data_IF_772117226374
#
_entry.id   IF_772117226374
#
_cell.length_a   1.000
_cell.length_b   1.000
_cell.length_c   1.000
_cell.angle_alpha   90.00
_cell.angle_beta   90.00
_cell.angle_gamma   90.00
#
_symmetry.space_group_name_H-M   'P 1'
#
loop_
_entity.id
_entity.type
_entity.pdbx_description
1 polymer ?
#
# COMPACT_ATOMS: atom_id res chain seq x y z
N UNK A 1 3.78 -7.53 7.71
CA UNK A 1 3.95 -8.52 6.95
C UNK A 1 2.67 -8.53 5.74
N UNK A 2 3.40 -8.00 4.58
CA UNK A 2 2.15 -8.40 3.59
C UNK A 2 1.15 -9.99 3.46
N UNK A 3 2.16 -10.71 3.75
CA UNK A 3 1.86 -11.87 3.84
C UNK A 3 0.33 -12.44 5.09
N UNK A 4 0.09 -11.55 5.71
CA UNK A 4 -1.00 -11.43 6.68
C UNK A 4 -2.60 -11.25 6.24
N UNK A 5 -3.26 -12.35 7.29
CA UNK A 5 -4.78 -12.15 6.67
C UNK A 5 -5.36 -11.02 6.23
N UNK A 6 -5.08 -9.51 6.75
CA UNK A 6 -5.11 -8.04 6.28
C UNK A 6 -5.02 -7.86 4.99
N UNK A 7 -5.17 -8.75 4.21
CA UNK A 7 -4.84 -8.91 2.70
C UNK A 7 -4.61 -7.57 1.86
N UNK A 8 -4.16 -7.24 0.70
CA UNK A 8 -3.70 -6.47 0.13
C UNK A 8 -5.09 -6.14 -0.49
N UNK A 9 -5.65 -7.27 -1.30
CA UNK A 9 -7.03 -7.16 -1.75
C UNK A 9 -8.44 -7.11 -0.64
N UNK A 10 -8.16 -6.38 0.16
CA UNK A 10 -8.90 -6.19 1.36
C UNK A 10 -9.25 -4.59 1.22
N UNK A 11 -8.17 -4.29 1.46
CA UNK A 11 -7.91 -2.59 0.90
C UNK A 11 -8.46 -2.04 -0.38
N UNK A 12 -8.58 -0.26 -0.28
CA UNK A 12 -8.94 0.54 -1.35
C UNK A 12 -7.48 0.93 -2.24
N UNK A 13 -7.78 0.66 -3.12
CA UNK A 13 -6.64 1.00 -4.29
C UNK A 13 -6.08 1.91 -3.61
N UNK A 14 -6.58 3.72 -3.57
CA UNK A 14 -6.30 5.30 -2.48
C UNK A 14 -5.99 4.62 -1.55
N UNK A 15 -6.33 4.22 -0.64
CA UNK A 15 -5.78 3.72 0.76
C UNK A 15 -4.27 2.74 0.68
N UNK A 16 -4.52 2.22 -0.25
CA UNK A 16 -3.22 1.30 -0.60
C UNK A 16 -1.87 2.27 -1.05
N UNK A 17 -2.29 2.83 -1.90
CA UNK A 17 -1.38 4.07 -3.23
C UNK A 17 -0.68 4.56 -1.77
N UNK A 18 -1.64 5.65 -0.81
CA UNK A 18 -1.50 6.18 0.13
C UNK A 18 -0.59 5.46 1.13
N UNK A 19 -0.93 4.27 1.55
CA UNK A 19 0.10 3.52 2.60
C UNK A 19 1.68 3.59 1.94
N UNK A 20 1.37 3.59 0.65
CA UNK A 20 2.95 3.03 0.33
C UNK A 20 3.84 4.12 -0.29
N UNK A 21 2.79 5.16 -0.59
CA UNK A 21 3.80 6.26 -0.83
C UNK A 21 3.88 7.51 0.29
N UNK A 22 3.17 6.86 1.93
CA UNK A 22 3.19 8.15 2.77
C UNK A 22 3.43 7.63 4.14
N UNK A 23 3.09 6.17 3.85
CA UNK A 23 2.81 5.05 5.29
C UNK A 23 4.36 5.09 6.18
N UNK A 24 5.25 5.72 6.25
CA UNK A 24 6.02 6.11 7.40
C UNK A 24 5.93 6.73 8.27
N UNK A 25 7.08 7.09 9.28
CA UNK A 25 7.30 8.41 10.52
C UNK A 25 6.43 9.38 10.08
N UNK A 26 5.83 9.87 11.00
CA UNK A 26 5.53 11.39 10.40
C UNK A 26 3.83 11.48 9.98
N UNK A 27 3.26 10.74 9.81
CA UNK A 27 1.87 10.86 9.73
C UNK A 27 1.24 11.42 11.22
N UNK A 28 0.14 11.90 11.51
CA UNK A 28 -0.42 12.64 12.18
C UNK A 28 -1.38 11.41 12.97
N UNK A 29 -1.42 11.52 14.58
CA UNK A 29 -1.39 10.58 15.44
C UNK A 29 -2.74 9.67 15.22
N UNK A 30 -3.55 9.82 14.79
CA UNK A 30 -4.65 9.43 13.95
C UNK A 30 -4.37 8.57 13.16
N UNK A 31 -3.28 8.52 12.23
CA UNK A 31 -3.24 7.65 11.33
C UNK A 31 -2.46 6.22 11.31
N UNK A 32 -2.67 5.58 12.49
CA UNK A 32 -1.99 4.70 12.88
C UNK A 32 -2.24 3.23 11.77
N UNK A 33 -1.29 2.12 11.78
CA UNK A 33 0.52 2.25 12.68
C UNK A 33 1.76 2.82 11.97
N UNK A 34 2.62 3.27 12.85
CA UNK A 34 3.68 4.46 12.42
C UNK A 34 4.89 3.34 12.28
N UNK A 35 4.98 1.77 12.89
CA UNK A 35 5.73 1.40 12.88
C UNK A 35 5.93 0.21 11.35
N UNK A 36 5.62 1.18 10.72
CA UNK A 36 5.80 1.06 9.30
C UNK A 36 7.57 0.40 8.85
N UNK A 37 7.80 -0.36 8.73
CA UNK A 37 9.11 -0.48 8.04
C UNK A 37 9.35 0.19 6.70
N UNK A 38 7.84 1.20 6.05
CA UNK A 38 7.94 1.08 4.88
C UNK A 38 8.39 2.52 4.56
N UNK A 39 9.89 3.00 3.96
CA UNK A 39 10.27 4.19 3.94
C UNK A 39 9.22 5.53 3.23
N UNK A 40 9.07 6.33 3.12
CA UNK A 40 8.15 7.51 2.54
C UNK A 40 8.41 7.39 0.75
N UNK A 41 7.78 6.33 -0.37
CA UNK A 41 8.20 6.15 -1.10
C UNK A 41 8.24 7.29 -2.31
N UNK A 42 7.10 8.04 -1.90
CA UNK A 42 6.53 9.51 -2.66
C UNK A 42 8.05 9.94 -2.95
N UNK A 43 8.70 10.35 -1.94
CA UNK A 43 10.14 10.81 -2.11
C UNK A 43 11.57 9.58 -3.06
N UNK A 44 11.13 9.27 -3.55
CA UNK A 44 12.07 7.95 -4.22
C UNK A 44 11.37 7.91 -5.34
N UNK A 45 10.38 7.53 -5.61
CA UNK A 45 9.21 6.96 -6.94
C UNK A 45 8.63 7.95 -7.19
N UNK A 46 8.33 8.14 -8.65
CA UNK A 46 7.01 8.47 -9.22
C UNK A 46 5.78 7.76 -8.90
N UNK A 47 4.75 8.36 -9.15
CA UNK A 47 3.33 7.67 -9.00
C UNK A 47 2.98 6.68 -9.93
N UNK A 48 4.14 7.03 -11.20
CA UNK A 48 3.68 5.51 -12.21
C UNK A 48 4.69 4.09 -11.61
N UNK A 49 5.48 4.36 -10.98
CA UNK A 49 6.48 3.60 -10.58
C UNK A 49 6.25 2.92 -9.17
N UNK A 50 5.12 4.08 -8.73
CA UNK A 50 4.02 3.09 -7.15
C UNK A 50 3.15 2.72 -7.42
N UNK A 51 2.58 2.86 -8.85
CA UNK A 51 1.56 2.07 -9.23
C UNK A 51 1.91 0.22 -9.77
N UNK A 52 3.44 0.65 -10.59
CA UNK A 52 4.24 -0.64 -10.88
C UNK A 52 4.19 -1.35 -9.58
N UNK A 53 4.73 -0.88 -8.62
CA UNK A 53 4.77 -1.68 -7.18
C UNK A 53 3.73 -1.97 -6.79
N UNK A 54 2.77 -1.28 -6.33
CA UNK A 54 1.51 -1.74 -6.55
C UNK A 54 1.11 -3.35 -7.07
N UNK A 55 0.90 -3.11 -8.59
CA UNK A 55 0.87 -4.16 -9.47
C UNK A 55 1.49 -5.66 -9.20
N UNK A 56 3.09 -5.22 -8.87
CA UNK A 56 3.83 -6.05 -8.99
C UNK A 56 3.20 -7.17 -7.21
N UNK A 57 2.86 -6.26 -6.25
CA UNK A 57 2.59 -7.14 -5.34
C UNK A 57 1.36 -7.50 -5.23
N UNK A 58 0.54 -7.83 -6.13
CA UNK A 58 -1.00 -7.76 -6.47
C UNK A 58 -0.50 -9.38 -6.96
N UNK A 59 0.93 -9.59 -8.26
CA UNK A 59 1.11 -10.68 -8.39
C UNK A 59 1.68 -11.89 -7.86
N UNK A 60 3.11 -11.15 -7.21
CA UNK A 60 3.97 -11.65 -6.24
C UNK A 60 3.10 -12.31 -4.96
N UNK A 61 1.91 -11.99 -4.57
CA UNK A 61 1.14 -12.16 -3.50
C UNK A 61 -0.25 -12.92 -3.63
N UNK A 62 -0.14 -13.21 -5.50
CA UNK A 62 -1.33 -14.10 -6.13
C UNK A 62 -2.84 -13.81 -5.67
N UNK A 63 -2.40 -12.06 -5.54
CA UNK A 63 -3.97 -11.71 -4.78
C UNK A 63 -4.22 -10.58 -5.68
N UNK A 64 -5.72 -10.18 -6.16
CA UNK A 64 -6.22 -9.62 -6.99
C UNK A 64 -6.79 -8.23 -6.39
N UNK A 65 -6.67 -6.98 -7.06
CA UNK A 65 -7.43 -5.68 -6.20
C UNK A 65 -8.74 -5.89 -6.52
N UNK A 66 -9.65 -5.97 -5.07
CA UNK A 66 -11.33 -5.57 -4.68
C UNK A 66 -11.52 -4.67 -5.92
N UNK A 67 -12.37 -4.99 -6.69
CA UNK A 67 -13.05 -5.18 -7.71
C UNK A 67 -14.25 -4.81 -7.27
N UNK A 68 -14.36 -3.30 -7.85
CA UNK A 68 -16.13 -3.17 -7.68
C UNK A 68 -16.81 -4.23 -7.84
N UNK A 69 -17.43 -4.77 -6.88
CA UNK A 69 -18.68 -5.99 -7.39
C UNK A 69 -19.69 -5.40 -7.65
N UNK A 70 -20.86 -5.14 -8.72
CA UNK A 70 -22.06 -4.88 -9.00
C UNK A 70 -22.59 -5.44 -7.93
#
# INVERSE_FOLDING_TARGET
NFQDVGTIAQLQESFLFWRIATGGPGLPDEAAPWISSMPIWQDFLSEEEIWQVILFLYDYTGRRPRSWEE
#
